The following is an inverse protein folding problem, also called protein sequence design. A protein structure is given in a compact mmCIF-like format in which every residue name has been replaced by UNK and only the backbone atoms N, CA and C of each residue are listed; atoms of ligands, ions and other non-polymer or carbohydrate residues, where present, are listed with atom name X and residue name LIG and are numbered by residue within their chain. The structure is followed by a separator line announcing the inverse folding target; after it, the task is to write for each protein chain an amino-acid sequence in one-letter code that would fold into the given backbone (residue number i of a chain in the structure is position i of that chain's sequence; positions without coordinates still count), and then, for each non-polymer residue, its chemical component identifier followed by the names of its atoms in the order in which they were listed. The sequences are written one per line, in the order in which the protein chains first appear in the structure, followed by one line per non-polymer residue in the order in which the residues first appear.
data_IF_444943637761
#
_entry.id   IF_444943637761
#
_cell.length_a   1.000
_cell.length_b   1.000
_cell.length_c   1.000
_cell.angle_alpha   90.00
_cell.angle_beta   90.00
_cell.angle_gamma   90.00
#
_symmetry.space_group_name_H-M   'P 1'
#
loop_
_entity.id
_entity.type
_entity.pdbx_description
1 polymer ?
#
# COMPACT_ATOMS: atom_id res chain seq x y z
N UNK A 1 -24.04 13.37 9.04
CA UNK A 1 -22.54 13.16 9.13
C UNK A 1 -21.82 13.95 8.03
N UNK A 2 -21.46 14.88 8.22
CA UNK A 2 -21.50 15.74 6.85
C UNK A 2 -19.43 14.99 7.53
N UNK A 3 -18.83 14.23 5.70
CA UNK A 3 -17.46 13.85 5.67
C UNK A 3 -16.78 15.09 5.50
N UNK A 4 -16.06 15.38 6.65
CA UNK A 4 -14.55 16.66 6.00
C UNK A 4 -13.90 16.31 4.84
N UNK A 5 -13.77 16.57 3.81
CA UNK A 5 -12.77 16.53 2.66
C UNK A 5 -11.66 17.43 2.69
N UNK A 6 -10.48 16.99 3.28
CA UNK A 6 -9.24 17.16 3.16
C UNK A 6 -8.86 16.85 2.41
N UNK A 7 -7.59 17.76 1.17
CA UNK A 7 -7.03 17.51 0.38
C UNK A 7 -5.51 17.66 0.21
N UNK A 8 -4.99 16.63 0.26
CA UNK A 8 -3.36 16.93 0.91
C UNK A 8 -2.21 16.49 -0.89
N UNK A 9 -1.21 17.55 -0.50
CA UNK A 9 -0.31 17.27 -1.63
C UNK A 9 0.72 16.65 -1.17
N UNK A 10 1.32 15.87 -2.45
CA UNK A 10 2.54 14.53 -2.31
C UNK A 10 3.57 15.65 -2.38
N UNK A 11 4.39 15.16 -1.73
CA UNK A 11 5.67 15.93 -1.93
C UNK A 11 6.36 15.67 -3.00
N UNK A 12 7.51 16.84 -3.24
CA UNK A 12 8.09 16.84 -4.29
C UNK A 12 8.95 15.57 -4.92
N UNK A 13 9.49 14.77 -3.71
CA UNK A 13 10.17 13.70 -3.95
C UNK A 13 9.55 12.21 -4.38
N UNK A 14 8.18 12.54 -3.40
CA UNK A 14 7.03 11.28 -4.02
C UNK A 14 7.00 11.38 -5.55
N UNK A 15 6.52 12.87 -5.84
CA UNK A 15 5.89 12.61 -7.50
C UNK A 15 6.96 11.92 -8.23
N UNK A 16 8.54 12.37 -8.26
CA UNK A 16 9.76 11.77 -8.69
C UNK A 16 9.54 10.39 -8.88
N UNK A 17 9.17 10.11 -7.80
CA UNK A 17 9.10 8.42 -7.17
C UNK A 17 8.12 8.00 -8.12
N UNK A 18 6.59 8.22 -7.95
CA UNK A 18 5.82 8.15 -8.25
C UNK A 18 5.74 7.60 -10.08
N UNK A 19 6.72 8.94 -10.69
CA UNK A 19 6.95 8.93 -12.10
C UNK A 19 8.13 7.85 -12.72
N UNK A 20 9.16 7.41 -11.78
CA UNK A 20 9.98 6.35 -12.08
C UNK A 20 9.30 4.78 -12.05
N UNK A 21 8.72 4.74 -10.87
CA UNK A 21 7.73 3.40 -10.59
C UNK A 21 6.70 3.46 -11.54
N UNK A 22 5.86 4.05 -12.28
CA UNK A 22 4.89 4.44 -13.27
C UNK A 22 5.37 3.16 -14.41
N UNK A 23 6.60 3.84 -14.91
CA UNK A 23 7.47 3.60 -16.12
C UNK A 23 8.10 2.52 -16.14
N UNK A 24 8.57 1.63 -14.69
CA UNK A 24 9.47 0.55 -14.20
C UNK A 24 8.39 -0.73 -14.48
N UNK A 25 6.95 -0.17 -13.91
CA UNK A 25 5.48 -1.19 -13.42
C UNK A 25 5.13 -1.69 -14.39
N UNK A 26 5.54 -0.85 -16.12
CA UNK A 26 5.03 -1.23 -17.59
C UNK A 26 6.02 -2.29 -17.91
N UNK A 27 6.99 -3.05 -17.59
CA UNK A 27 7.74 -4.18 -17.61
C UNK A 27 6.83 -5.25 -16.70
N UNK A 28 6.97 -5.09 -15.81
CA UNK A 28 6.23 -6.50 -15.08
C UNK A 28 5.26 -5.61 -13.99
N UNK A 29 4.25 -6.10 -14.49
CA UNK A 29 3.12 -5.74 -14.15
C UNK A 29 2.45 -6.42 -12.58
N UNK A 30 2.99 -7.42 -12.90
CA UNK A 30 2.79 -8.65 -11.34
C UNK A 30 3.28 -8.32 -9.82
N UNK A 31 4.08 -7.14 -10.38
CA UNK A 31 4.82 -6.53 -9.27
C UNK A 31 3.90 -5.91 -8.06
N UNK A 32 2.79 -5.17 -8.44
CA UNK A 32 2.38 -3.99 -7.19
C UNK A 32 1.06 -4.79 -6.77
N UNK A 33 0.88 -6.66 -8.09
CA UNK A 33 -0.20 -7.64 -6.77
C UNK A 33 0.85 -7.98 -5.78
N UNK A 34 2.23 -8.06 -5.64
CA UNK A 34 3.13 -9.03 -4.85
C UNK A 34 3.22 -7.98 -3.68
N UNK A 35 3.30 -6.82 -3.84
CA UNK A 35 3.73 -5.65 -2.97
C UNK A 35 2.42 -5.26 -2.27
N UNK A 36 1.41 -5.37 -2.43
CA UNK A 36 0.17 -5.33 -2.26
C UNK A 36 -0.21 -6.15 -1.04
N UNK A 37 0.30 -7.64 -1.40
CA UNK A 37 0.12 -8.97 -0.81
C UNK A 37 1.28 -8.59 0.07
N UNK A 38 2.23 -8.50 0.64
CA UNK A 38 2.93 -8.33 1.44
C UNK A 38 2.43 -7.00 1.99
N UNK A 39 2.19 -6.03 2.01
CA UNK A 39 1.64 -5.21 2.89
C UNK A 39 0.99 -5.48 3.86
N UNK A 40 -0.23 -6.05 2.97
CA UNK A 40 -1.17 -6.76 3.67
C UNK A 40 -1.43 -8.00 4.97
N UNK A 41 0.03 -8.72 4.45
CA UNK A 41 0.84 -9.95 5.07
C UNK A 41 0.91 -9.37 6.39
N UNK A 42 2.23 -8.25 6.09
CA UNK A 42 2.44 -7.21 7.66
C UNK A 42 1.37 -6.70 8.20
N UNK A 43 0.57 -6.32 7.70
CA UNK A 43 -0.74 -5.87 8.63
C UNK A 43 -1.47 -6.98 9.35
N UNK A 44 -1.90 -8.22 8.67
CA UNK A 44 -2.31 -9.65 9.28
C UNK A 44 -1.36 -9.76 10.89
N UNK A 45 -0.27 -10.00 10.54
CA UNK A 45 1.15 -10.14 11.17
C UNK A 45 0.92 -9.44 12.47
N UNK A 46 0.85 -8.08 12.13
CA UNK A 46 0.73 -7.18 13.53
C UNK A 46 -0.44 -7.00 14.32
N UNK A 47 -1.68 -7.20 13.31
CA UNK A 47 -2.82 -7.79 14.46
C UNK A 47 -3.13 -8.92 14.73
N UNK A 48 -2.59 -10.11 14.56
CA UNK A 48 -2.30 -11.22 15.31
C UNK A 48 -1.62 -11.17 16.28
N UNK A 49 -0.70 -9.94 16.13
CA UNK A 49 0.54 -9.72 17.99
C UNK A 49 -0.33 -8.91 18.76
N UNK A 50 -1.69 -8.27 18.24
CA UNK A 50 -2.36 -7.45 18.96
C UNK A 50 -3.08 -8.58 19.63
N UNK A 51 -3.98 -9.23 18.55
CA UNK A 51 -5.04 -10.16 19.27
C UNK A 51 -4.26 -11.07 20.93
N UNK A 52 -3.36 -11.38 20.53
CA UNK A 52 -2.28 -12.46 21.39
C UNK A 52 -2.06 -11.49 22.90
N UNK A 53 -1.54 -10.24 22.70
CA UNK A 53 -1.28 -8.73 23.63
C UNK A 53 -1.58 -8.49 24.39
N UNK A 54 -2.61 -7.50 23.46
CA UNK A 54 -4.04 -6.82 24.28
C UNK A 54 -5.41 -7.46 24.75
N UNK A 55 -5.87 -6.88 25.61
CA UNK A 55 -6.93 -7.88 26.29
C UNK A 55 -8.34 -6.73 26.09
N UNK A 56 -8.11 -5.65 24.93
CA UNK A 56 -9.39 -5.18 24.65
C UNK A 56 -9.40 -5.02 22.96
N UNK A 57 -9.31 -6.86 22.97
CA UNK A 57 -9.69 -7.23 21.14
C UNK A 57 -11.04 -7.19 20.89
N UNK A 58 -11.69 -6.29 20.20
CA UNK A 58 -13.38 -6.39 20.43
C UNK A 58 -13.53 -7.83 20.26
N UNK A 59 -13.07 -8.64 19.22
CA UNK A 59 -13.80 -10.06 18.87
C UNK A 59 -12.21 -11.06 18.07
N UNK A 60 -12.06 -11.26 19.58
CA UNK A 60 -10.71 -12.81 19.68
C UNK A 60 -10.65 -13.47 18.27
N UNK A 61 -12.16 -14.26 17.61
CA UNK A 61 -12.33 -14.97 16.57
C UNK A 61 -12.50 -14.60 15.25
N UNK A 62 -12.11 -13.04 15.32
CA UNK A 62 -12.47 -12.82 13.74
C UNK A 62 -11.42 -12.92 13.22
N UNK A 63 -11.74 -13.41 11.72
CA UNK A 63 -10.98 -14.05 10.50
C UNK A 63 -9.93 -12.88 10.22
N UNK A 64 -8.33 -13.34 10.31
CA UNK A 64 -7.30 -12.98 9.97
C UNK A 64 -7.46 -13.48 8.43
N UNK A 65 -7.87 -12.50 7.28
CA UNK A 65 -8.06 -13.04 5.86
C UNK A 65 -7.38 -11.48 5.24
N UNK A 66 -6.83 -12.12 3.83
CA UNK A 66 -6.68 -11.21 2.45
C UNK A 66 -7.58 -11.78 1.63
N UNK A 67 -8.56 -10.95 1.02
CA UNK A 67 -9.87 -11.22 -0.10
C UNK A 67 -8.85 -10.20 -1.33
N UNK A 68 -8.91 -11.00 -2.58
CA UNK A 68 -9.06 -10.58 -3.14
C UNK A 68 -10.21 -10.60 -4.70
N UNK A 69 -10.97 -9.51 -5.11
CA UNK A 69 -11.81 -9.35 -5.79
C UNK A 69 -11.49 -8.90 -7.08
N UNK A 70 -11.81 -9.96 -8.24
CA UNK A 70 -12.43 -8.97 -9.72
C UNK A 70 -13.29 -8.94 -10.38
N UNK A 71 -13.87 -8.32 -9.73
CA UNK A 71 -15.76 -7.84 -10.22
C UNK A 71 -15.81 -7.89 -11.84
N UNK A 72 -16.69 -8.16 -12.57
CA UNK A 72 -17.05 -7.94 -13.80
C UNK A 72 -17.14 -6.33 -14.09
N UNK A 73 -17.05 -6.04 -15.10
CA UNK A 73 -17.10 -4.19 -15.01
C UNK A 73 -18.55 -4.50 -16.00
N UNK A 74 -19.43 -3.71 -15.42
CA UNK A 74 -20.23 -3.37 -16.45
C UNK A 74 -20.11 -2.48 -17.80
N UNK A 75 -20.89 -2.54 -18.65
CA UNK A 75 -20.76 -1.74 -19.72
C UNK A 75 -20.27 0.23 -19.58
N UNK A 76 -19.37 0.16 -19.62
CA UNK A 76 -19.06 1.90 -19.41
C UNK A 76 -18.09 2.62 -17.91
N UNK A 77 -18.04 0.93 -17.31
CA UNK A 77 -17.41 1.22 -15.97
C UNK A 77 -16.20 0.78 -16.39
N UNK A 78 -15.42 1.57 -15.35
CA UNK A 78 -13.97 0.75 -14.68
C UNK A 78 -13.85 -0.35 -14.56
N UNK A 79 -12.59 -0.91 -15.17
CA UNK A 79 -12.19 -2.27 -14.52
C UNK A 79 -11.35 -1.97 -12.84
N UNK A 80 -11.55 -3.14 -12.38
CA UNK A 80 -11.43 -3.23 -10.94
C UNK A 80 -10.55 -4.43 -10.16
N UNK A 81 -9.85 -4.32 -9.74
CA UNK A 81 -9.43 -5.08 -8.90
C UNK A 81 -9.44 -4.83 -7.04
N UNK A 82 -10.09 -5.58 -6.45
CA UNK A 82 -10.00 -5.47 -5.50
C UNK A 82 -9.83 -6.36 -4.56
N UNK A 83 -8.48 -5.58 -3.05
CA UNK A 83 -7.58 -6.16 -2.20
C UNK A 83 -8.16 -5.55 -0.80
N UNK A 84 -8.72 -6.50 -0.08
CA UNK A 84 -8.98 -5.99 1.23
C UNK A 84 -8.30 -7.26 1.97
N UNK A 85 -7.55 -6.53 3.23
CA UNK A 85 -7.36 -7.52 4.54
C UNK A 85 -8.34 -6.66 5.52
N UNK A 86 -7.95 -8.06 6.97
CA UNK A 86 -8.61 -7.54 8.16
C UNK A 86 -7.82 -7.27 9.27
N UNK A 87 -6.59 -6.95 8.84
CA UNK A 87 -4.75 -6.34 9.36
C UNK A 87 -5.68 -5.00 10.39
N UNK A 88 -4.44 -4.60 10.98
CA UNK A 88 -4.39 -3.72 11.79
C UNK A 88 -5.24 -2.48 11.24
N UNK A 89 -5.15 -2.42 10.31
CA UNK A 89 -5.45 -0.97 9.75
C UNK A 89 -4.10 0.50 9.57
N UNK A 90 -4.99 1.45 10.00
CA UNK A 90 -4.22 2.42 9.92
C UNK A 90 -5.55 3.76 10.33
N UNK A 91 -4.95 4.63 10.98
CA UNK A 91 -5.21 5.70 11.64
C UNK A 91 -5.37 6.59 10.53
N UNK A 92 -6.04 8.21 10.63
CA UNK A 92 -5.69 8.93 9.47
C UNK A 92 -4.57 9.60 9.51
N UNK A 93 -3.73 10.03 10.95
CA UNK A 93 -2.32 10.24 10.71
C UNK A 93 -1.49 9.47 9.91
N UNK A 94 -1.53 7.88 10.57
CA UNK A 94 -0.81 7.07 9.29
C UNK A 94 -0.91 6.82 7.92
N UNK A 95 -2.42 7.16 8.01
CA UNK A 95 -2.58 7.50 6.12
C UNK A 95 -1.89 8.77 5.74
N UNK A 96 -1.82 9.31 6.37
CA UNK A 96 -1.05 11.28 5.63
C UNK A 96 0.44 10.72 6.02
N UNK A 97 0.88 10.12 6.83
CA UNK A 97 2.25 10.00 7.28
C UNK A 97 2.70 9.32 5.71
N UNK A 98 2.20 7.73 5.68
CA UNK A 98 3.12 6.55 4.73
C UNK A 98 2.63 6.65 3.73
N UNK A 99 1.46 7.34 3.57
CA UNK A 99 0.96 7.39 1.68
C UNK A 99 1.29 8.66 1.74
N UNK A 100 0.96 9.72 1.95
CA UNK A 100 1.32 11.32 2.05
C UNK A 100 3.13 11.78 1.77
N UNK A 101 3.45 11.03 2.89
CA UNK A 101 4.79 11.62 3.24
C UNK A 101 5.78 10.51 3.20
N UNK A 102 6.77 10.00 2.17
CA UNK A 102 7.16 9.19 1.81
C UNK A 102 7.76 8.10 3.36
N UNK A 103 7.65 6.78 3.25
CA UNK A 103 8.81 6.26 4.83
C UNK A 103 9.82 6.40 4.38
N UNK A 104 10.67 7.30 5.57
CA UNK A 104 11.83 7.60 5.36
C UNK A 104 13.14 7.10 4.94
N UNK A 105 13.20 5.59 4.79
CA UNK A 105 14.25 5.25 4.61
C UNK A 105 14.36 4.74 2.91
N UNK A 106 13.36 3.82 2.84
CA UNK A 106 13.24 3.17 1.42
C UNK A 106 12.96 3.88 -0.19
N UNK A 107 12.13 4.74 0.20
CA UNK A 107 12.21 5.39 -1.26
C UNK A 107 13.74 6.49 -1.82
N UNK A 108 13.98 6.63 -0.59
CA UNK A 108 15.60 8.06 -0.91
C UNK A 108 16.57 6.98 -1.81
N UNK A 109 16.61 5.75 -0.58
CA UNK A 109 17.75 4.79 -1.16
C UNK A 109 17.67 3.98 -2.63
N UNK A 110 15.67 3.99 -2.47
CA UNK A 110 15.50 3.52 -4.16
C UNK A 110 16.30 4.35 -4.78
N UNK A 111 15.91 5.83 -5.12
CA UNK A 111 16.33 6.71 -5.80
C UNK A 111 17.69 6.80 -5.84
N UNK A 112 18.28 6.81 -4.81
CA UNK A 112 19.84 7.06 -4.91
C UNK A 112 20.46 5.75 -5.74
N UNK A 113 19.85 4.58 -5.73
CA UNK A 113 20.63 2.69 -6.36
C UNK A 113 19.96 3.51 -7.81
N UNK A 114 18.74 3.79 -8.20
CA UNK A 114 18.46 3.94 -9.90
C UNK A 114 19.40 5.73 -10.26
N UNK A 115 19.83 6.46 -9.50
CA UNK A 115 20.68 7.50 -9.93
C UNK A 115 22.28 7.28 -10.10
N UNK A 116 22.64 5.86 -9.56
CA UNK A 116 23.83 6.20 -9.02
C UNK A 116 24.14 4.65 -10.68
N UNK A 117 23.42 3.72 -10.88
CA UNK A 117 23.52 2.70 -11.71
C UNK A 117 22.48 2.43 -12.68
N UNK A 118 22.88 2.43 -13.79
CA UNK A 118 21.93 1.56 -15.07
C UNK A 118 21.11 0.46 -14.45
N UNK A 119 20.58 0.56 -13.24
CA UNK A 119 19.92 -0.52 -12.55
C UNK A 119 18.19 -0.25 -13.35
N UNK A 120 17.80 -1.77 -14.05
CA UNK A 120 16.98 -1.41 -14.12
C UNK A 120 15.29 -1.86 -12.93
N UNK A 121 14.85 -1.20 -12.44
CA UNK A 121 13.88 -1.09 -11.45
C UNK A 121 12.89 -2.53 -11.32
N UNK A 122 12.77 -3.17 -12.19
CA UNK A 122 12.50 -4.51 -12.42
C UNK A 122 13.75 -5.37 -11.70
N UNK A 123 14.80 -5.43 -11.71
CA UNK A 123 15.91 -5.86 -11.14
C UNK A 123 15.84 -5.83 -9.36
N UNK A 124 15.16 -5.38 -8.58
CA UNK A 124 15.52 -5.08 -7.21
C UNK A 124 14.18 -6.46 -6.85
#
# INVERSE_FOLDING_TARGET
MTIDTNSYHFKAEIKQLLHILVHSLYKDRDIFLRELISNASDALTRMHFEMLTNRDVLDADAELALHIEVPEAAEGEPKRIIIKDSGIGMTREELVQNLGTIAQSGAREFLSRIGESDMDPSDV
#
